data_IF_796438339359
#
_entry.id   IF_796438339359
#
_cell.length_a   1.000
_cell.length_b   1.000
_cell.length_c   1.000
_cell.angle_alpha   90.00
_cell.angle_beta   90.00
_cell.angle_gamma   90.00
#
_symmetry.space_group_name_H-M   'P 1'
#
loop_
_entity.id
_entity.type
_entity.pdbx_description
1 polymer ?
#
# COMPACT_ATOMS: atom_id res chain seq x y z
N UNK A 1 -15.37 -3.10 -25.40
CA UNK A 1 -16.32 -2.22 -24.30
C UNK A 1 -16.00 -2.74 -22.46
N UNK A 2 -15.30 -2.77 -21.77
CA UNK A 2 -14.93 -3.11 -21.02
C UNK A 2 -16.35 -3.40 -19.84
N UNK A 3 -16.59 -4.48 -19.21
CA UNK A 3 -18.11 -4.11 -18.31
C UNK A 3 -17.42 -4.47 -16.69
N UNK A 4 -18.14 -4.03 -15.90
CA UNK A 4 -18.01 -3.42 -14.41
C UNK A 4 -18.02 -4.91 -13.77
N UNK A 5 -18.62 -5.86 -14.41
CA UNK A 5 -18.38 -7.71 -14.40
C UNK A 5 -17.16 -8.60 -13.81
N UNK A 6 -16.29 -7.40 -15.44
CA UNK A 6 -14.74 -8.48 -15.30
C UNK A 6 -14.09 -8.45 -14.14
N UNK A 7 -14.20 -7.42 -13.28
CA UNK A 7 -13.33 -6.93 -12.44
C UNK A 7 -13.62 -7.66 -10.98
N UNK A 8 -12.47 -7.96 -10.67
CA UNK A 8 -12.75 -8.89 -9.47
C UNK A 8 -11.64 -8.04 -8.42
N UNK A 9 -10.57 -7.37 -8.67
CA UNK A 9 -9.70 -6.86 -7.77
C UNK A 9 -10.03 -5.53 -7.79
N UNK A 10 -10.25 -4.71 -6.61
CA UNK A 10 -10.16 -3.44 -5.82
C UNK A 10 -8.47 -2.95 -5.67
N UNK A 11 -7.83 -1.96 -5.95
CA UNK A 11 -6.68 -1.33 -5.96
C UNK A 11 -6.84 -0.08 -5.13
N UNK A 12 -7.11 0.58 -4.06
CA UNK A 12 -6.76 1.25 -3.35
C UNK A 12 -5.44 2.03 -2.97
N UNK A 13 -5.59 3.51 -3.77
CA UNK A 13 -4.29 4.02 -3.05
C UNK A 13 -4.70 5.12 -2.34
N UNK A 14 -4.22 6.14 -1.56
CA UNK A 14 -4.24 7.20 -0.86
C UNK A 14 -3.93 8.22 -1.26
N UNK A 15 -2.92 8.74 -1.89
CA UNK A 15 -2.28 9.61 -2.39
C UNK A 15 -1.94 9.78 -3.95
N UNK A 16 -1.72 10.77 -4.91
CA UNK A 16 -1.72 10.74 -6.91
C UNK A 16 0.24 9.85 -6.45
N UNK A 17 0.95 9.95 -5.27
CA UNK A 17 2.30 9.12 -5.75
C UNK A 17 2.15 7.46 -5.79
N UNK A 18 1.17 7.07 -4.86
CA UNK A 18 0.92 6.08 -5.14
C UNK A 18 0.13 5.58 -5.98
N UNK A 19 -1.03 6.17 -6.34
CA UNK A 19 -1.69 6.16 -7.29
C UNK A 19 -1.04 6.02 -9.07
N UNK A 20 0.24 7.28 -8.68
CA UNK A 20 1.23 7.09 -10.41
C UNK A 20 1.66 5.68 -10.50
N UNK A 21 2.38 5.20 -9.35
CA UNK A 21 2.71 4.27 -9.31
C UNK A 21 2.15 2.94 -9.80
N UNK A 22 0.57 2.56 -9.14
CA UNK A 22 0.20 2.06 -9.37
C UNK A 22 -0.54 1.92 -11.09
N UNK A 23 -0.55 2.96 -11.45
CA UNK A 23 -0.69 2.80 -12.63
C UNK A 23 0.40 2.52 -14.07
N UNK A 24 1.62 3.08 -13.06
CA UNK A 24 2.92 2.40 -14.43
C UNK A 24 2.84 0.89 -13.86
N UNK A 25 2.07 0.08 -12.99
CA UNK A 25 2.33 -1.29 -12.90
C UNK A 25 1.23 -1.97 -13.79
N UNK A 26 0.35 -1.28 -14.32
CA UNK A 26 -0.24 -2.39 -15.15
C UNK A 26 0.05 -2.57 -16.31
N UNK A 27 0.12 -3.86 -16.57
CA UNK A 27 0.24 -4.61 -17.92
C UNK A 27 -0.69 -4.03 -18.88
N UNK A 28 -1.97 -3.44 -18.80
CA UNK A 28 -3.04 -2.90 -19.84
C UNK A 28 -3.63 -2.11 -19.06
N UNK A 29 -4.21 -0.91 -20.72
CA UNK A 29 -5.21 -0.10 -19.16
C UNK A 29 -6.34 -0.45 -20.54
N UNK A 30 -7.37 -0.12 -19.67
CA UNK A 30 -8.38 -0.39 -19.86
C UNK A 30 -9.55 1.14 -20.40
N UNK A 31 -10.36 0.84 -21.23
CA UNK A 31 -11.45 2.26 -21.46
C UNK A 31 -12.29 2.62 -19.86
N UNK A 32 -12.56 3.18 -19.88
CA UNK A 32 -13.60 3.80 -18.92
C UNK A 32 -14.93 2.97 -19.13
N UNK A 33 -15.38 3.10 -18.17
CA UNK A 33 -16.85 2.80 -18.01
C UNK A 33 -18.23 3.62 -18.25
N UNK A 34 -18.83 3.39 -19.46
CA UNK A 34 -20.09 4.25 -19.70
C UNK A 34 -20.80 4.59 -18.55
N UNK A 35 -21.09 3.14 -17.66
CA UNK A 35 -22.10 3.70 -16.90
C UNK A 35 -21.57 3.10 -15.06
N UNK A 36 -21.36 4.15 -14.54
CA UNK A 36 -21.27 3.71 -12.88
C UNK A 36 -22.08 3.89 -11.58
N UNK A 37 -22.17 2.87 -10.70
CA UNK A 37 -23.65 3.06 -10.04
C UNK A 37 -23.47 4.54 -8.97
N UNK A 38 -25.16 5.09 -9.35
CA UNK A 38 -25.85 6.40 -9.05
C UNK A 38 -24.94 7.14 -7.77
N UNK A 39 -24.46 8.55 -7.57
CA UNK A 39 -24.15 8.97 -6.83
C UNK A 39 -22.46 8.01 -6.18
N UNK A 40 -22.18 7.41 -7.05
CA UNK A 40 -20.88 7.29 -6.77
C UNK A 40 -19.57 8.47 -6.99
N UNK A 41 -19.09 8.98 -6.34
CA UNK A 41 -18.01 10.02 -6.86
C UNK A 41 -16.63 9.86 -7.06
N UNK A 42 -16.41 8.12 -7.03
CA UNK A 42 -15.36 8.03 -7.10
C UNK A 42 -14.45 8.33 -8.72
N UNK A 43 -13.22 8.48 -8.91
CA UNK A 43 -12.81 8.23 -10.11
C UNK A 43 -11.83 7.00 -10.44
N UNK A 44 -12.23 6.06 -11.40
CA UNK A 44 -11.05 4.97 -11.67
C UNK A 44 -10.48 5.18 -12.70
N UNK A 45 -9.43 4.16 -12.73
CA UNK A 45 -8.72 3.44 -13.43
C UNK A 45 -8.77 1.98 -13.38
N UNK A 46 -9.43 1.58 -14.78
CA UNK A 46 -9.29 0.16 -15.39
C UNK A 46 -7.77 -0.22 -16.09
N UNK A 47 -8.02 -1.81 -16.06
CA UNK A 47 -6.87 -2.25 -15.91
C UNK A 47 -6.59 -3.70 -15.48
N UNK A 48 -5.33 -4.68 -16.30
CA UNK A 48 -4.46 -5.84 -15.91
C UNK A 48 -3.27 -5.77 -15.14
N UNK A 49 -3.14 -6.13 -14.40
CA UNK A 49 -1.83 -6.76 -13.79
C UNK A 49 -2.52 -8.31 -14.02
N UNK A 50 -0.93 -8.74 -14.73
CA UNK A 50 -0.94 -10.21 -15.09
C UNK A 50 -2.81 -11.07 -15.92
N UNK A 51 -3.06 -11.67 -14.85
CA UNK A 51 -4.39 -12.04 -15.27
C UNK A 51 -5.68 -11.63 -14.10
N UNK A 52 -5.35 -10.91 -14.21
CA UNK A 52 -6.43 -9.68 -12.96
C UNK A 52 -6.73 -9.14 -13.64
N UNK A 53 -7.97 -8.29 -13.52
CA UNK A 53 -8.44 -6.98 -13.88
C UNK A 53 -8.82 -6.22 -12.51
N UNK A 54 -7.94 -5.50 -12.52
CA UNK A 54 -8.02 -4.48 -11.15
C UNK A 54 -8.87 -3.27 -11.48
N UNK A 55 -9.67 -2.27 -11.08
CA UNK A 55 -9.85 -1.44 -10.45
C UNK A 55 -8.80 -0.01 -9.50
N UNK A 56 -9.42 0.54 -10.08
CA UNK A 56 -7.55 1.70 -9.19
C UNK A 56 -9.05 2.38 -8.84
N UNK A 57 -8.73 3.05 -7.70
CA UNK A 57 -9.24 4.17 -7.05
C UNK A 57 -8.25 4.55 -5.96
N UNK A 58 -8.40 6.20 -6.30
CA UNK A 58 -7.59 6.47 -5.14
C UNK A 58 -8.29 7.89 -4.10
N UNK A 59 -8.31 8.14 -3.20
CA UNK A 59 -8.78 8.59 -2.27
C UNK A 59 -9.05 10.73 -2.59
N UNK A 60 -10.30 11.11 -2.84
CA UNK A 60 -10.23 12.26 -2.97
C UNK A 60 -9.02 13.39 -2.29
N UNK A 61 -8.59 14.20 -3.35
CA UNK A 61 -7.65 15.00 -3.29
C UNK A 61 -7.53 16.01 -1.88
N UNK A 62 -6.47 15.80 -1.19
CA UNK A 62 -6.46 16.74 0.65
C UNK A 62 -7.35 15.79 1.72
N UNK A 63 -7.91 14.95 0.99
CA UNK A 63 -8.68 13.64 2.32
C UNK A 63 -7.64 13.29 2.28
N UNK A 64 -7.41 11.76 3.59
CA UNK A 64 -6.26 10.89 4.23
C UNK A 64 -7.23 10.10 5.22
N UNK A 65 -6.79 8.93 5.41
CA UNK A 65 -7.39 7.64 6.61
C UNK A 65 -8.23 6.58 5.95
N UNK A 66 -8.82 6.43 7.17
CA UNK A 66 -9.76 5.22 7.14
C UNK A 66 -11.14 5.26 6.42
N UNK A 67 -11.32 6.27 6.96
CA UNK A 67 -13.27 6.61 6.97
C UNK A 67 -13.45 7.13 5.15
N UNK A 68 -12.36 8.00 4.80
CA UNK A 68 -12.38 8.52 3.49
C UNK A 68 -12.27 7.00 2.33
N UNK A 69 -10.89 6.11 2.93
CA UNK A 69 -10.42 4.63 2.12
C UNK A 69 -11.98 4.02 2.32
N UNK A 70 -13.22 4.05 3.93
CA UNK A 70 -14.17 3.13 3.72
C UNK A 70 -15.25 3.71 2.68
N UNK A 71 -15.03 5.32 2.23
CA UNK A 71 -16.13 5.44 1.48
C UNK A 71 -15.99 5.33 0.15
N UNK A 72 -14.77 5.23 -0.34
CA UNK A 72 -14.10 5.13 -1.89
C UNK A 72 -14.43 3.34 -2.23
N UNK A 73 -14.41 2.52 -1.04
CA UNK A 73 -14.52 0.91 -1.26
C UNK A 73 -15.96 0.55 -1.67
N UNK A 74 -16.69 1.53 -0.54
CA UNK A 74 -18.29 1.10 -0.62
C UNK A 74 -18.65 1.18 -2.08
N UNK A 75 -18.20 2.64 -2.52
CA UNK A 75 -18.73 2.85 -3.74
C UNK A 75 -18.11 2.13 -5.05
N UNK A 76 -17.12 1.55 -4.95
CA UNK A 76 -16.55 0.51 -5.95
C UNK A 76 -17.33 -0.89 -5.88
N UNK A 77 -17.75 -0.96 -4.27
CA UNK A 77 -18.76 -2.54 -4.27
C UNK A 77 -20.09 -1.89 -5.44
N UNK A 78 -20.44 -0.95 -4.69
CA UNK A 78 -22.05 -0.81 -5.68
C UNK A 78 -22.11 -0.99 -7.43
N UNK A 79 -20.63 -0.27 -7.73
CA UNK A 79 -20.17 -0.28 -9.39
C UNK A 79 -19.77 -1.28 -9.72
N UNK A 80 -18.62 -1.75 -8.89
CA UNK A 80 -18.54 -3.40 -9.63
C UNK A 80 -18.66 -4.16 -8.53
N UNK A 81 -20.09 -5.34 -9.08
CA UNK A 81 -20.52 -6.12 -8.43
C UNK A 81 -19.23 -7.38 -8.31
N UNK A 82 -18.85 -8.06 -9.36
CA UNK A 82 -17.68 -8.66 -9.49
C UNK A 82 -16.93 -8.96 -7.92
N UNK A 83 -16.06 -7.87 -7.65
CA UNK A 83 -15.13 -7.38 -6.64
C UNK A 83 -15.09 -8.64 -5.37
N UNK A 84 -14.06 -9.45 -5.40
CA UNK A 84 -13.83 -10.74 -4.09
C UNK A 84 -13.01 -9.80 -3.48
N UNK A 85 -12.03 -8.60 -3.66
CA UNK A 85 -10.56 -8.58 -2.90
C UNK A 85 -9.97 -7.20 -3.45
N UNK A 86 -10.43 -6.42 -2.07
CA UNK A 86 -9.47 -4.99 -1.78
C UNK A 86 -8.13 -4.85 -1.61
N UNK A 87 -7.30 -4.07 -1.66
CA UNK A 87 -5.98 -3.85 -1.42
C UNK A 87 -5.66 -2.75 -1.28
N UNK A 88 -5.09 -2.58 -0.24
CA UNK A 88 -5.08 -1.08 0.25
C UNK A 88 -3.52 -1.60 -0.07
N UNK A 89 -2.96 -0.48 -1.08
CA UNK A 89 -1.37 -0.59 -1.42
C UNK A 89 -1.12 0.85 -1.69
N UNK A 90 -0.14 1.19 -0.61
CA UNK A 90 0.49 2.52 -0.72
C UNK A 90 2.16 2.53 0.09
N UNK A 91 2.32 3.72 0.43
CA UNK A 91 3.52 3.85 0.90
C UNK A 91 3.44 4.25 2.55
N UNK A 92 4.64 3.40 3.58
CA UNK A 92 3.74 3.30 4.88
C UNK A 92 5.70 3.83 5.28
N UNK A 93 5.91 3.84 6.72
CA UNK A 93 6.80 3.89 7.50
C UNK A 93 7.13 3.13 8.16
N UNK A 94 8.61 2.73 8.15
CA UNK A 94 9.22 1.35 8.70
C UNK A 94 9.41 1.58 10.43
N UNK A 95 9.38 0.91 10.96
CA UNK A 95 9.82 0.76 12.35
C UNK A 95 11.16 -0.69 12.70
N UNK A 96 12.45 -0.45 12.07
CA UNK A 96 13.08 -1.64 11.99
C UNK A 96 12.98 -2.29 13.47
N UNK A 97 14.07 -3.53 13.95
CA UNK A 97 13.90 -3.94 15.09
C UNK A 97 15.20 -4.58 15.08
N UNK A 98 15.56 -5.39 15.89
CA UNK A 98 17.18 -6.31 15.80
C UNK A 98 16.29 -7.90 15.04
N UNK A 99 15.16 -8.01 15.38
CA UNK A 99 14.49 -9.43 14.48
C UNK A 99 14.50 -8.80 13.35
N UNK A 100 13.75 -8.12 12.59
CA UNK A 100 13.29 -7.44 11.94
C UNK A 100 13.73 -5.99 10.66
N UNK A 101 14.71 -6.28 10.06
CA UNK A 101 15.50 -5.26 9.54
C UNK A 101 14.68 -4.84 8.33
N UNK A 102 13.82 -3.92 8.58
CA UNK A 102 13.16 -3.01 7.57
C UNK A 102 13.64 -2.04 6.83
N UNK A 103 13.49 -1.62 5.68
CA UNK A 103 14.69 -0.99 4.97
C UNK A 103 14.12 -0.04 4.26
N UNK A 104 14.04 1.16 3.19
CA UNK A 104 13.81 1.66 2.42
C UNK A 104 13.68 0.95 1.37
N UNK A 105 12.53 0.80 0.38
CA UNK A 105 12.12 0.08 -0.82
C UNK A 105 11.91 -1.02 -0.18
N UNK A 106 11.53 -1.41 1.08
CA UNK A 106 11.05 -2.81 1.33
C UNK A 106 9.62 -3.04 0.94
N UNK A 107 9.06 -4.17 0.62
CA UNK A 107 7.51 -4.30 -0.04
C UNK A 107 7.06 -5.37 1.29
N UNK A 108 6.64 -4.63 2.40
CA UNK A 108 5.66 -5.77 3.16
C UNK A 108 4.36 -6.04 3.03
N UNK A 109 4.22 -7.06 3.09
CA UNK A 109 2.74 -7.70 3.14
C UNK A 109 2.16 -7.53 4.18
N UNK A 110 1.28 -7.22 4.42
CA UNK A 110 -0.07 -8.20 5.51
C UNK A 110 0.19 -9.29 6.03
N UNK A 111 0.56 -10.07 7.07
CA UNK A 111 -0.15 -11.75 7.57
C UNK A 111 -0.73 -11.75 9.10
N UNK A 112 -1.35 -12.50 9.13
CA UNK A 112 -2.39 -12.72 10.40
C UNK A 112 -0.71 -13.44 11.29
N UNK A 113 -0.99 -12.82 12.42
CA UNK A 113 0.18 -13.20 13.56
C UNK A 113 -0.85 -13.92 14.83
N UNK A 114 -0.08 -14.16 16.01
CA UNK A 114 -0.61 -14.69 17.29
C UNK A 114 -1.24 -13.31 17.84
N UNK A 115 -2.78 -13.36 17.88
CA UNK A 115 -3.64 -12.63 18.45
C UNK A 115 -4.20 -11.48 17.57
N UNK A 116 -3.82 -11.39 16.31
CA UNK A 116 -4.58 -10.30 15.29
C UNK A 116 -4.41 -10.77 13.88
N UNK A 117 -5.51 -10.30 13.16
CA UNK A 117 -5.02 -10.46 11.60
C UNK A 117 -4.52 -10.30 10.62
N UNK A 118 -3.41 -9.63 10.80
CA UNK A 118 -2.16 -9.09 10.25
C UNK A 118 -2.24 -7.26 10.11
N UNK A 119 -3.62 -6.35 10.21
CA UNK A 119 -3.33 -4.82 10.62
C UNK A 119 -3.80 -4.82 12.20
N UNK A 120 -3.27 -4.01 12.76
CA UNK A 120 -2.93 -3.82 14.09
C UNK A 120 -4.02 -1.93 14.29
N UNK A 121 -4.86 -2.11 14.40
CA UNK A 121 -5.16 -1.11 14.97
C UNK A 121 -5.08 -0.05 16.11
N UNK A 122 -4.01 0.50 16.07
CA UNK A 122 -3.25 1.13 17.29
C UNK A 122 -4.02 2.30 18.03
N UNK A 123 -4.60 3.09 17.22
CA UNK A 123 -5.83 4.12 17.71
C UNK A 123 -7.25 4.29 18.14
N UNK A 124 -7.31 2.31 18.32
CA UNK A 124 -8.33 2.19 18.69
C UNK A 124 -8.10 1.04 20.02
N UNK A 125 -7.49 1.64 21.28
CA UNK A 125 -7.37 1.26 22.19
C UNK A 125 -7.64 1.90 23.77
N UNK A 126 -7.73 0.78 24.85
CA UNK A 126 -8.16 1.39 26.10
C UNK A 126 -6.94 1.52 26.53
N UNK A 127 -6.70 2.88 27.25
CA UNK A 127 -5.28 3.20 28.77
C UNK A 127 -6.02 2.52 29.72
N UNK A 128 -5.88 1.73 30.58
CA UNK A 128 -6.75 1.55 32.01
C UNK A 128 -5.47 1.94 32.51
N UNK A 129 -6.00 2.23 33.83
CA UNK A 129 -5.42 2.70 35.13
C UNK A 129 -4.57 1.85 35.28
N UNK A 130 -3.33 1.24 35.67
CA UNK A 130 -2.43 0.19 36.45
C UNK A 130 -2.53 -0.45 35.59
N UNK A 131 -2.67 -0.70 33.97
CA UNK A 131 -2.88 -1.46 33.15
C UNK A 131 -1.81 -0.98 31.68
N UNK A 132 -1.30 -2.07 31.11
CA UNK A 132 -0.70 -1.68 29.94
C UNK A 132 -2.11 -1.44 28.92
N UNK A 133 -1.28 -0.38 27.77
CA UNK A 133 -2.26 -0.47 26.39
C UNK A 133 -3.20 -1.60 25.98
N UNK A 134 -4.43 -1.53 26.04
CA UNK A 134 -5.12 -2.76 25.21
C UNK A 134 -6.03 -2.42 24.15
N UNK A 135 -5.50 -3.03 23.40
CA UNK A 135 -6.15 -3.26 21.93
C UNK A 135 -7.85 -3.71 22.28
N UNK A 136 -8.49 -2.85 22.00
CA UNK A 136 -9.63 -3.17 22.00
C UNK A 136 -10.27 -3.96 21.17
N UNK A 137 -9.96 -4.19 19.64
CA UNK A 137 -10.21 -4.35 18.03
C UNK A 137 -8.95 -5.42 17.68
N UNK A 138 -9.49 -6.26 17.07
CA UNK A 138 -8.49 -6.56 15.86
C UNK A 138 -9.26 -6.74 14.53
N UNK A 139 -8.63 -6.35 13.12
CA UNK A 139 -9.17 -6.35 11.97
C UNK A 139 -9.65 -8.24 11.59
N UNK A 140 -10.65 -8.57 10.96
CA UNK A 140 -10.63 -9.99 10.46
C UNK A 140 -9.45 -10.40 9.17
N UNK A 141 -8.80 -11.51 9.46
CA UNK A 141 -7.83 -11.99 8.63
C UNK A 141 -8.13 -11.86 6.96
N UNK A 142 -7.04 -12.01 6.37
CA UNK A 142 -7.35 -12.20 4.87
C UNK A 142 -8.03 -13.41 4.29
N UNK A 143 -8.83 -13.07 3.09
CA UNK A 143 -9.04 -14.62 2.89
C UNK A 143 -8.45 -15.18 2.79
N UNK A 144 -8.72 -16.74 2.92
CA UNK A 144 -7.73 -17.42 2.72
C UNK A 144 -7.00 -18.24 1.23
N UNK A 145 -7.55 -17.90 0.73
CA UNK A 145 -7.01 -17.74 -0.76
C UNK A 145 -5.55 -16.71 -1.00
N UNK A 146 -5.86 -15.38 -0.27
CA UNK A 146 -4.56 -14.72 -0.62
C UNK A 146 -4.04 -14.90 0.49
N UNK A 147 -3.61 -15.90 1.64
CA UNK A 147 -3.04 -16.28 2.92
C UNK A 147 -2.26 -17.63 1.83
N UNK A 148 -3.17 -18.11 1.03
CA UNK A 148 -2.27 -19.80 0.08
C UNK A 148 -1.45 -18.68 -0.75
N UNK A 149 -1.69 -18.15 -1.12
CA UNK A 149 -0.78 -17.15 -2.34
C UNK A 149 -0.06 -16.71 -1.65
N UNK A 150 0.34 -15.69 -0.61
CA UNK A 150 1.37 -16.03 -0.03
C UNK A 150 2.59 -16.85 0.34
N UNK A 151 2.16 -18.20 0.65
CA UNK A 151 2.76 -19.52 1.25
C UNK A 151 3.40 -19.86 -0.25
N UNK A 152 2.75 -19.56 -1.26
CA UNK A 152 3.57 -19.76 -3.04
C UNK A 152 4.18 -18.69 -3.05
N UNK A 153 4.13 -17.47 -3.03
CA UNK A 153 4.93 -16.59 -3.08
C UNK A 153 6.34 -16.42 -2.79
N UNK A 154 5.92 -16.84 -0.94
CA UNK A 154 7.42 -16.96 -0.38
C UNK A 154 8.06 -18.81 -0.81
N UNK A 155 7.04 -19.45 -1.20
CA UNK A 155 7.96 -20.80 -1.97
C UNK A 155 8.75 -20.22 -3.20
N UNK A 156 8.18 -19.74 -3.74
CA UNK A 156 8.40 -19.04 -5.39
C UNK A 156 10.01 -18.16 -4.85
N UNK A 157 9.93 -17.18 -4.16
CA UNK A 157 11.38 -16.27 -3.85
C UNK A 157 12.16 -17.31 -3.44
N UNK A 158 12.13 -18.22 -2.47
CA UNK A 158 12.93 -19.04 -2.11
C UNK A 158 13.90 -19.72 -2.94
N UNK A 159 13.14 -19.84 -4.24
CA UNK A 159 13.71 -20.98 -5.52
C UNK A 159 14.20 -20.02 -6.21
N UNK A 160 13.77 -18.86 -6.57
CA UNK A 160 14.01 -17.86 -8.04
C UNK A 160 14.30 -16.63 -7.62
N UNK A 161 14.53 -16.52 -6.22
CA UNK A 161 14.53 -15.41 -5.90
C UNK A 161 13.41 -13.99 -5.90
N UNK A 162 13.51 -13.00 -5.63
CA UNK A 162 12.59 -11.65 -6.01
C UNK A 162 12.60 -11.41 -7.24
N UNK A 163 11.75 -11.26 -8.43
CA UNK A 163 11.45 -10.67 -9.69
C UNK A 163 11.46 -9.11 -9.27
N UNK A 164 11.18 -9.00 -8.18
CA UNK A 164 10.64 -7.16 -8.43
C UNK A 164 11.43 -6.28 -8.67
N UNK A 165 12.29 -6.19 -7.81
CA UNK A 165 13.66 -5.47 -8.52
C UNK A 165 14.11 -5.31 -9.86
N UNK A 166 13.65 -6.78 -10.86
CA UNK A 166 13.59 -6.26 -12.43
C UNK A 166 12.67 -5.89 -13.21
N UNK A 167 11.44 -6.20 -12.20
CA UNK A 167 10.15 -5.39 -12.88
C UNK A 167 10.05 -4.39 -12.83
N UNK A 168 10.51 -3.97 -11.44
CA UNK A 168 10.49 -1.96 -11.21
C UNK A 168 11.63 -1.76 -12.52
N UNK A 169 12.88 -2.13 -12.36
CA UNK A 169 13.88 -1.23 -13.05
C UNK A 169 13.17 -1.58 -14.55
N UNK A 170 12.34 -2.49 -15.49
CA UNK A 170 11.90 -2.39 -16.18
C UNK A 170 10.45 -1.34 -16.27
N UNK A 171 9.63 -1.47 -15.85
CA UNK A 171 9.31 -0.51 -15.73
C UNK A 171 9.95 1.43 -15.16
N UNK A 172 10.58 1.58 -15.12
CA UNK A 172 11.28 3.08 -14.96
C UNK A 172 11.97 3.18 -16.27
N UNK A 173 12.93 1.78 -16.90
CA UNK A 173 13.21 2.53 -18.24
C UNK A 173 12.16 2.73 -19.17
N UNK A 174 11.31 1.64 -19.57
CA UNK A 174 9.66 2.26 -20.23
C UNK A 174 9.79 3.71 -20.03
N UNK A 175 9.98 4.46 -19.01
CA UNK A 175 8.93 5.84 -18.75
C UNK A 175 10.11 6.69 -19.35
N UNK A 176 9.63 8.09 -18.56
CA UNK A 176 10.12 9.33 -19.40
C UNK A 176 11.31 9.10 -17.95
N UNK A 177 11.74 10.46 -18.44
CA UNK A 177 13.04 10.77 -17.61
C UNK A 177 12.79 11.34 -15.85
N UNK A 178 11.88 12.11 -15.93
CA UNK A 178 11.06 12.49 -14.52
C UNK A 178 10.63 11.62 -13.57
N UNK A 179 9.88 10.12 -14.03
CA UNK A 179 9.67 9.16 -13.55
C UNK A 179 10.39 8.38 -13.09
N UNK A 180 11.45 8.60 -14.06
CA UNK A 180 12.59 7.63 -13.38
C UNK A 180 13.37 8.21 -12.55
N UNK A 181 12.97 9.93 -12.26
CA UNK A 181 13.90 10.35 -10.90
C UNK A 181 13.06 10.14 -10.12
N UNK A 182 11.92 10.40 -9.71
CA UNK A 182 11.08 10.42 -8.75
C UNK A 182 10.67 8.97 -8.00
N UNK A 183 10.68 8.10 -9.15
CA UNK A 183 9.96 7.11 -8.38
C UNK A 183 11.22 5.51 -8.34
N UNK A 184 12.48 6.05 -8.52
CA UNK A 184 13.44 5.46 -8.33
C UNK A 184 13.75 4.69 -7.12
N UNK A 185 14.83 4.12 -6.70
CA UNK A 185 14.76 3.72 -5.15
C UNK A 185 16.20 4.33 -4.79
N UNK A 186 15.95 5.26 -4.04
CA UNK A 186 16.89 6.19 -3.17
C UNK A 186 18.54 5.25 -3.13
N UNK A 187 19.03 6.09 -2.73
CA UNK A 187 20.48 5.62 -2.72
C UNK A 187 20.30 4.66 -1.67
N UNK A 188 21.16 3.81 -1.60
CA UNK A 188 21.32 2.94 -0.25
C UNK A 188 21.81 3.92 1.25
N UNK A 189 22.57 4.68 1.06
CA UNK A 189 23.07 5.83 1.77
C UNK A 189 22.61 6.88 2.22
N UNK A 190 21.32 7.07 1.92
CA UNK A 190 20.03 7.97 2.12
C UNK A 190 19.24 7.20 3.51
N UNK A 191 18.82 5.49 2.96
CA UNK A 191 18.41 4.79 4.56
C UNK A 191 19.48 4.94 5.80
N UNK A 192 18.98 6.15 6.01
CA UNK A 192 19.40 6.13 7.84
C UNK A 192 18.56 6.17 8.85
N UNK A 193 19.33 5.19 10.25
CA UNK A 193 17.89 5.01 11.07
C UNK A 193 18.92 6.19 12.14
N UNK A 194 17.58 6.93 13.01
CA UNK A 194 18.36 8.08 13.42
C UNK A 194 17.21 6.80 15.51
N UNK A 195 18.29 7.57 16.21
CA UNK A 195 17.73 6.92 17.97
C UNK A 195 16.73 7.23 17.91
N UNK A 196 16.01 6.63 18.30
CA UNK A 196 14.06 7.00 18.31
C UNK A 196 13.93 8.04 19.93
N UNK A 197 14.85 7.93 20.88
CA UNK A 197 14.90 9.24 22.10
C UNK A 197 15.28 10.96 21.31
N UNK A 198 15.74 10.74 19.65
CA UNK A 198 15.63 12.16 19.27
C UNK A 198 14.26 12.80 19.32
N UNK A 199 13.75 13.81 19.13
CA UNK A 199 12.93 14.43 19.60
C UNK A 199 13.34 15.67 18.25
N UNK A 200 12.33 15.46 17.20
CA UNK A 200 11.96 16.20 15.92
C UNK A 200 11.73 17.57 16.51
N UNK A 201 11.90 18.64 15.93
CA UNK A 201 11.44 19.83 16.43
C UNK A 201 10.21 20.08 15.56
N UNK A 202 9.11 20.25 16.01
CA UNK A 202 8.20 20.86 15.09
C UNK A 202 8.11 21.84 14.29
N UNK A 203 7.68 21.92 13.32
CA UNK A 203 7.76 22.56 12.15
C UNK A 203 9.34 23.55 11.61
N UNK A 204 9.50 22.34 11.90
CA UNK A 204 11.28 22.79 11.39
C UNK A 204 11.60 22.38 10.13
N UNK A 205 11.85 23.23 8.94
CA UNK A 205 12.12 22.89 7.23
C UNK A 205 13.36 22.07 7.20
N UNK A 206 14.35 22.09 8.22
CA UNK A 206 15.45 21.26 8.12
C UNK A 206 15.63 19.80 7.97
N UNK A 207 16.25 19.22 7.25
CA UNK A 207 16.43 17.66 7.34
C UNK A 207 16.73 16.78 8.61
N UNK A 208 16.23 15.66 8.45
CA UNK A 208 16.84 14.80 9.81
C UNK A 208 17.96 14.45 9.90
N UNK A 209 18.80 14.47 8.69
CA UNK A 209 20.09 14.40 8.58
C UNK A 209 21.21 15.74 9.32
N UNK A 210 20.50 16.68 9.06
CA UNK A 210 20.90 18.06 10.36
C UNK A 210 20.52 18.20 11.52
N UNK A 211 19.43 17.56 11.94
CA UNK A 211 18.72 18.00 13.34
C UNK A 211 18.65 16.32 14.18
N UNK A 212 19.36 15.53 13.52
CA UNK A 212 18.86 14.19 14.35
C UNK A 212 20.47 13.55 14.86
N UNK A 213 21.82 14.16 14.09
CA UNK A 213 22.70 13.98 14.82
C UNK A 213 23.31 12.65 13.72
N UNK A 214 23.98 11.35 14.18
CA UNK A 214 24.98 10.43 13.60
C UNK A 214 23.69 9.23 13.64
N UNK A 215 23.63 8.96 12.43
CA UNK A 215 22.61 7.53 12.13
C UNK A 215 23.47 6.22 12.99
N UNK A 216 22.71 5.51 12.74
CA UNK A 216 23.29 3.90 13.37
C UNK A 216 22.62 3.05 12.09
#
# INVERSE_FOLDING_TARGET
MPNAGDYTTAWICAIETEQTAAYLCLDEEHDDLDDVAANDMNCYTLGRVHQHNVVIATLPYGEYGECSATGVLKDMLRSFPNLRIGLMVGIGGGAPSSKHDIRLGDVVVSTPGPGHGGILQYDFGKSVQCHNFQMSQHLSPPPAILLSAINRLKSQYKIKGSPLKRTIDGILKENNEDIQQEYQRPDVTSDRLYLPEVVHPFENTAECSEICGRAV
#
